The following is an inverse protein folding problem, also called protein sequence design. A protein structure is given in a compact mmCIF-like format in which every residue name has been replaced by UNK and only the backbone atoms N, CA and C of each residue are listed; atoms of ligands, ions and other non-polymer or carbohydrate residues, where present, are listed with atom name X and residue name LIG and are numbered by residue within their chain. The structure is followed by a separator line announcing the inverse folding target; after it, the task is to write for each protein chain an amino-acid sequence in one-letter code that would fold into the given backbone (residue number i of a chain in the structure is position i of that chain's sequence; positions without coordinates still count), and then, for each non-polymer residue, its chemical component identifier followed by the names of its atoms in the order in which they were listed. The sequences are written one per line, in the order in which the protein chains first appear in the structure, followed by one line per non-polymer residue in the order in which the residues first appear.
data_IF_988609481498
#
_entry.id   IF_988609481498
#
_cell.length_a   1.000
_cell.length_b   1.000
_cell.length_c   1.000
_cell.angle_alpha   90.00
_cell.angle_beta   90.00
_cell.angle_gamma   90.00
#
_symmetry.space_group_name_H-M   'P 1'
#
loop_
_entity.id
_entity.type
_entity.pdbx_description
1 polymer ?
#
# COMPACT_ATOMS: atom_id res chain seq x y z
N UNK A 1 20.62 13.19 -4.07
CA UNK A 1 19.25 13.97 -3.79
C UNK A 1 17.87 13.12 -4.37
N UNK A 2 17.87 13.11 -5.35
CA UNK A 2 16.47 12.72 -6.36
C UNK A 2 15.70 11.32 -5.39
N UNK A 3 16.90 10.71 -5.27
CA UNK A 3 16.69 9.29 -4.83
C UNK A 3 16.14 8.84 -3.45
N UNK A 4 16.71 9.74 -2.56
CA UNK A 4 16.09 10.48 -1.44
C UNK A 4 14.60 10.65 -0.90
N UNK A 5 14.61 11.20 -1.80
CA UNK A 5 12.78 11.93 -2.07
C UNK A 5 11.74 11.09 -2.33
N UNK A 6 11.99 9.69 -3.64
CA UNK A 6 11.45 9.01 -4.12
C UNK A 6 11.51 8.20 -2.86
N UNK A 7 12.41 7.34 -2.46
CA UNK A 7 11.91 6.89 -0.95
C UNK A 7 10.96 7.14 0.06
N UNK A 8 11.08 8.01 0.39
CA UNK A 8 10.48 9.29 1.55
C UNK A 8 8.71 8.78 1.04
N UNK A 9 8.64 9.44 -0.32
CA UNK A 9 7.56 9.52 -1.08
C UNK A 9 6.97 8.56 -1.32
N UNK A 10 7.65 6.84 -1.49
CA UNK A 10 6.76 5.72 -1.54
C UNK A 10 6.08 4.98 0.00
N UNK A 11 7.15 5.39 1.17
CA UNK A 11 6.48 4.98 2.19
C UNK A 11 5.39 5.79 2.14
N UNK A 12 5.38 6.98 1.98
CA UNK A 12 4.13 7.98 2.63
C UNK A 12 3.00 7.75 1.98
N UNK A 13 3.22 7.21 0.15
CA UNK A 13 1.81 6.90 -0.03
C UNK A 13 1.78 5.37 0.12
N UNK A 14 2.38 4.51 0.76
CA UNK A 14 1.95 3.31 1.62
C UNK A 14 1.39 3.63 2.76
N UNK A 15 1.76 4.84 3.48
CA UNK A 15 1.04 4.85 4.81
C UNK A 15 -0.42 5.45 4.57
N UNK A 16 -0.55 6.04 3.38
CA UNK A 16 -1.73 6.94 3.08
C UNK A 16 -2.67 5.74 2.53
N UNK A 17 -2.12 4.63 1.64
CA UNK A 17 -2.95 3.91 0.96
C UNK A 17 -3.00 3.04 2.69
N UNK A 18 -2.62 2.22 3.11
CA UNK A 18 -2.74 1.85 4.45
C UNK A 18 -3.96 2.73 5.31
N UNK A 19 -3.52 3.66 5.33
CA UNK A 19 -4.72 4.50 6.47
C UNK A 19 -6.21 4.42 5.24
N UNK A 20 -6.14 4.33 4.06
CA UNK A 20 -7.38 4.59 3.88
C UNK A 20 -8.08 3.30 3.71
N UNK A 21 -7.35 2.21 3.78
CA UNK A 21 -7.47 0.66 3.90
C UNK A 21 -8.17 0.17 5.40
N UNK A 22 -7.63 0.83 6.40
CA UNK A 22 -8.21 1.02 7.27
C UNK A 22 -9.54 1.55 7.41
N UNK A 23 -9.62 2.65 7.75
CA UNK A 23 -10.97 3.42 7.12
C UNK A 23 -11.75 2.76 6.30
N UNK A 24 -11.40 2.15 5.12
CA UNK A 24 -12.82 1.44 4.71
C UNK A 24 -12.69 0.54 5.15
N UNK A 25 -11.99 -0.34 6.17
CA UNK A 25 -12.69 -1.86 6.85
C UNK A 25 -13.47 -1.08 7.94
N UNK A 26 -13.19 -0.05 8.62
CA UNK A 26 -14.20 0.71 9.66
C UNK A 26 -15.65 1.28 9.31
N UNK A 27 -15.97 1.74 7.96
CA UNK A 27 -16.74 1.81 7.77
C UNK A 27 -17.37 0.50 6.62
N UNK A 28 -16.64 -0.39 6.84
CA UNK A 28 -16.97 -1.81 6.15
C UNK A 28 -18.43 -2.37 6.43
N UNK A 29 -19.81 -2.33 5.12
CA UNK A 29 -20.68 -2.77 5.40
C UNK A 29 -20.55 -4.04 4.58
N UNK A 30 -20.81 -5.14 5.46
CA UNK A 30 -20.75 -6.19 5.07
C UNK A 30 -22.01 -6.90 4.06
N UNK A 31 -22.00 -6.11 2.64
CA UNK A 31 -22.82 -5.82 1.23
C UNK A 31 -22.24 -6.63 0.18
N UNK A 32 -22.18 -7.17 -0.82
CA UNK A 32 -20.78 -8.07 -1.55
C UNK A 32 -20.04 -7.02 -2.34
N UNK A 33 -20.63 -5.27 -2.77
CA UNK A 33 -19.92 -4.48 -2.71
C UNK A 33 -18.29 -4.26 -1.76
N UNK A 34 -18.87 -4.04 -0.36
CA UNK A 34 -18.15 -4.42 0.55
C UNK A 34 -17.09 -5.16 0.52
N UNK A 35 -17.15 -6.23 0.21
CA UNK A 35 -16.37 -7.79 0.57
C UNK A 35 -15.56 -7.33 -0.38
N UNK A 36 -16.09 -6.85 -1.67
CA UNK A 36 -15.28 -6.49 -3.15
C UNK A 36 -14.24 -5.74 -3.18
N UNK A 37 -14.62 -4.51 -2.18
CA UNK A 37 -13.77 -3.54 -1.43
C UNK A 37 -12.67 -4.34 -0.90
N UNK A 38 -12.94 -5.04 -0.17
CA UNK A 38 -11.88 -5.35 1.12
C UNK A 38 -11.23 -6.14 0.10
N UNK A 39 -11.50 -7.19 -0.54
CA UNK A 39 -10.46 -8.14 -1.20
C UNK A 39 -9.61 -7.41 -2.44
N UNK A 40 -10.39 -6.63 -2.97
CA UNK A 40 -9.39 -5.61 -4.45
C UNK A 40 -8.31 -4.71 -3.82
N UNK A 41 -9.00 -4.09 -2.47
CA UNK A 41 -8.32 -3.26 -1.67
C UNK A 41 -6.98 -3.76 -0.64
N UNK A 42 -7.05 -4.99 -0.16
CA UNK A 42 -6.03 -6.00 -0.03
C UNK A 42 -5.21 -6.37 -0.59
N UNK A 43 -5.57 -6.72 -2.02
CA UNK A 43 -4.48 -7.03 -2.87
C UNK A 43 -3.80 -6.32 -3.56
N UNK A 44 -4.18 -4.94 -3.71
CA UNK A 44 -3.38 -3.61 -4.16
C UNK A 44 -2.74 -3.26 -2.79
N UNK A 45 -2.74 -3.13 -2.30
CA UNK A 45 -1.86 -3.05 -0.65
C UNK A 45 -0.62 -3.97 -0.66
N UNK A 46 -1.09 -4.99 -0.72
CA UNK A 46 0.48 -6.38 -0.85
C UNK A 46 1.01 -6.21 -2.07
N UNK A 47 0.46 -5.82 -2.87
CA UNK A 47 1.14 -5.48 -4.52
C UNK A 47 2.14 -4.48 -3.97
N UNK A 48 1.64 -3.54 -3.66
CA UNK A 48 2.72 -2.18 -3.48
C UNK A 48 3.79 -2.19 -2.33
N UNK A 49 2.69 -2.97 -1.65
CA UNK A 49 3.93 -3.85 -0.41
C UNK A 49 5.26 -4.12 -0.87
N UNK A 50 4.70 -5.09 -1.73
CA UNK A 50 6.13 -6.63 -2.40
C UNK A 50 6.95 -5.24 -3.14
N UNK A 51 6.02 -4.26 -3.87
CA UNK A 51 6.64 -3.79 -4.83
C UNK A 51 7.92 -2.61 -4.03
N UNK A 52 7.28 -2.08 -3.11
CA UNK A 52 8.22 -1.19 -2.43
C UNK A 52 9.23 -1.98 -1.54
N UNK A 53 9.12 -3.26 -1.00
CA UNK A 53 10.12 -4.52 -0.96
C UNK A 53 11.21 -4.90 -1.78
N UNK A 54 10.79 -5.02 -2.28
CA UNK A 54 11.78 -4.81 -4.06
C UNK A 54 12.93 -4.12 -4.09
N UNK A 55 11.93 -3.02 -4.23
CA UNK A 55 12.86 -1.40 -4.30
C UNK A 55 13.77 -1.03 -3.19
N UNK A 56 13.70 -1.45 -2.38
CA UNK A 56 14.22 -1.36 -0.73
C UNK A 56 15.07 -2.54 -1.32
N UNK A 57 15.29 -3.64 -1.56
CA UNK A 57 16.06 -4.94 -1.32
C UNK A 57 17.28 -4.35 -2.95
N UNK A 58 16.44 -4.18 -3.79
CA UNK A 58 17.53 -4.12 -4.84
C UNK A 58 18.21 -2.85 -5.04
N UNK A 59 18.29 -1.95 -4.31
CA UNK A 59 18.92 -1.21 -3.59
C UNK A 59 20.21 -1.37 -2.72
N UNK A 60 19.94 -2.11 -1.87
CA UNK A 60 20.79 -2.62 -1.09
C UNK A 60 21.63 -3.67 -1.32
N UNK A 61 21.58 -4.22 -1.77
CA UNK A 61 22.54 -5.18 -2.81
C UNK A 61 23.22 -4.46 -4.22
N UNK A 62 23.46 -3.34 -3.94
CA UNK A 62 24.23 -2.14 -4.52
C UNK A 62 25.11 -1.74 -4.08
#
# INVERSE_FOLDING_TARGET
MKSFLVHYWTWILLFMVGLNLVLGLLILELNSEGIAALVFGGIGFLALLYLTLIDYKKRKDD
#
